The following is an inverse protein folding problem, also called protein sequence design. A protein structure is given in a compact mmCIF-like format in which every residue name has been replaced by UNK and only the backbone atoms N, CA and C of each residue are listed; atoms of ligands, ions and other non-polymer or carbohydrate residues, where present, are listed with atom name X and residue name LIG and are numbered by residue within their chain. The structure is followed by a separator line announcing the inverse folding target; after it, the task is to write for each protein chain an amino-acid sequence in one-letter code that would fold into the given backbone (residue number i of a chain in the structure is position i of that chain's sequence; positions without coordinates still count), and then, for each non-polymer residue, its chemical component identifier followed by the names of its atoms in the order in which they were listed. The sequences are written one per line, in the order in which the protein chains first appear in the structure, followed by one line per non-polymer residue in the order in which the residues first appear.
data_IF_456070465132
#
_entry.id   IF_456070465132
#
_cell.length_a   1.000
_cell.length_b   1.000
_cell.length_c   1.000
_cell.angle_alpha   90.00
_cell.angle_beta   90.00
_cell.angle_gamma   90.00
#
_symmetry.space_group_name_H-M   'P 1'
#
loop_
_entity.id
_entity.type
_entity.pdbx_description
1 polymer ?
#
# COMPACT_ATOMS: atom_id res chain seq x y z
N UNK A 1 13.06 14.34 -6.15
CA UNK A 1 14.33 12.95 -7.16
C UNK A 1 15.74 13.40 -7.64
N UNK A 2 16.26 12.47 -7.65
CA UNK A 2 17.34 12.57 -8.71
C UNK A 2 17.83 11.32 -9.75
N UNK A 3 18.24 11.72 -10.87
CA UNK A 3 18.64 10.83 -11.84
C UNK A 3 20.12 10.76 -12.04
N UNK A 4 21.24 9.63 -12.16
CA UNK A 4 22.95 10.29 -12.65
C UNK A 4 22.76 10.19 -13.90
N UNK A 5 23.34 10.60 -14.84
CA UNK A 5 23.23 10.71 -16.44
C UNK A 5 24.77 10.01 -16.29
N UNK A 6 24.97 8.83 -17.38
CA UNK A 6 26.48 8.95 -17.47
C UNK A 6 26.47 8.69 -19.22
N UNK A 7 27.68 9.60 -20.38
CA UNK A 7 27.48 9.53 -21.15
C UNK A 7 29.08 8.78 -21.78
N UNK A 8 29.38 8.80 -23.04
CA UNK A 8 30.56 8.47 -23.52
C UNK A 8 31.27 10.21 -24.45
N UNK A 9 31.84 10.56 -23.67
CA UNK A 9 32.63 11.65 -25.22
C UNK A 9 32.64 11.69 -26.13
N UNK A 10 32.14 12.52 -27.07
CA UNK A 10 32.25 12.71 -28.85
C UNK A 10 33.90 12.57 -28.84
N UNK A 11 33.63 11.55 -30.22
CA UNK A 11 35.40 11.30 -30.53
C UNK A 11 35.76 12.68 -31.22
N UNK A 12 35.20 13.72 -31.39
CA UNK A 12 35.33 14.85 -32.08
C UNK A 12 35.11 16.12 -31.04
N UNK A 13 36.25 17.12 -30.74
CA UNK A 13 35.98 18.45 -30.26
C UNK A 13 35.58 19.68 -30.90
N UNK A 14 35.65 19.43 -32.06
CA UNK A 14 35.46 20.64 -33.32
C UNK A 14 36.92 21.23 -33.21
N UNK A 15 37.00 22.45 -32.77
CA UNK A 15 37.96 23.77 -33.18
C UNK A 15 38.91 24.16 -31.62
N UNK A 16 38.30 22.90 -30.22
CA UNK A 16 38.78 24.02 -29.57
C UNK A 16 38.38 22.09 -28.14
N UNK A 17 38.89 21.71 -26.76
CA UNK A 17 38.57 20.84 -26.19
C UNK A 17 37.29 21.29 -25.71
N UNK A 18 36.91 20.14 -25.11
CA UNK A 18 35.80 19.96 -24.11
C UNK A 18 36.13 21.02 -22.74
N UNK A 19 35.03 21.95 -22.47
CA UNK A 19 35.37 22.70 -21.27
C UNK A 19 34.37 22.07 -20.25
N UNK A 20 33.37 21.20 -20.51
CA UNK A 20 32.25 20.55 -19.65
C UNK A 20 31.10 20.16 -20.64
N UNK A 21 30.26 19.70 -19.64
CA UNK A 21 28.74 19.29 -20.24
C UNK A 21 27.90 19.59 -19.37
N UNK A 22 26.43 19.87 -20.32
CA UNK A 22 25.56 19.66 -19.54
C UNK A 22 24.25 18.61 -19.56
N UNK A 23 23.79 18.17 -19.05
CA UNK A 23 22.59 17.25 -19.13
C UNK A 23 21.36 17.62 -18.96
N UNK A 24 20.15 17.16 -19.78
CA UNK A 24 18.82 18.09 -19.36
C UNK A 24 17.86 17.10 -19.21
N UNK A 25 17.07 16.93 -18.59
CA UNK A 25 16.11 15.93 -18.72
C UNK A 25 14.40 16.09 -19.26
N UNK A 26 14.24 15.44 -19.87
CA UNK A 26 12.78 15.76 -20.73
C UNK A 26 11.78 15.08 -19.84
N UNK A 27 10.68 15.23 -19.43
CA UNK A 27 10.24 16.25 -19.57
C UNK A 27 10.57 16.98 -18.13
N UNK A 28 10.36 18.67 -17.74
CA UNK A 28 10.80 19.48 -16.87
C UNK A 28 11.83 20.67 -16.94
N UNK A 29 12.68 19.82 -18.07
CA UNK A 29 13.86 20.10 -18.62
C UNK A 29 14.82 20.65 -17.26
N UNK A 30 15.10 20.04 -16.28
CA UNK A 30 15.75 19.65 -15.14
C UNK A 30 17.22 19.48 -15.95
N UNK A 31 18.63 20.01 -15.35
CA UNK A 31 19.66 20.08 -15.75
C UNK A 31 21.08 19.91 -14.88
N UNK A 32 21.95 19.13 -15.15
CA UNK A 32 23.05 19.27 -14.73
C UNK A 32 24.03 19.22 -15.39
N UNK A 33 25.36 20.08 -15.27
CA UNK A 33 26.49 20.56 -15.45
C UNK A 33 27.63 20.15 -14.85
N UNK A 34 28.82 19.53 -15.50
CA UNK A 34 29.80 19.43 -15.41
C UNK A 34 31.20 19.85 -16.03
N UNK A 35 32.42 20.41 -15.39
CA UNK A 35 33.32 20.82 -16.08
C UNK A 35 34.01 19.86 -16.55
N UNK A 36 35.42 19.96 -17.36
CA UNK A 36 36.22 19.21 -17.52
C UNK A 36 35.80 17.82 -18.28
N UNK A 37 36.18 16.92 -17.85
CA UNK A 37 36.43 15.44 -18.67
C UNK A 37 35.72 14.57 -18.08
N UNK A 38 34.73 14.66 -16.79
CA UNK A 38 33.61 14.12 -16.34
C UNK A 38 32.29 13.70 -17.19
N UNK A 39 32.40 12.36 -16.79
CA UNK A 39 31.43 12.09 -17.86
C UNK A 39 30.02 11.32 -17.11
N UNK A 40 29.76 11.78 -16.21
CA UNK A 40 28.33 11.70 -15.44
C UNK A 40 28.37 13.26 -14.78
N UNK A 41 26.59 13.13 -14.40
CA UNK A 41 26.37 14.24 -13.61
C UNK A 41 25.31 13.75 -13.00
N UNK A 42 24.29 14.22 -11.94
CA UNK A 42 23.28 13.87 -11.08
C UNK A 42 21.99 15.55 -11.39
N UNK A 43 21.12 14.90 -11.97
CA UNK A 43 19.93 15.76 -12.09
C UNK A 43 18.74 15.80 -10.74
N UNK A 44 18.78 16.79 -10.47
CA UNK A 44 18.18 17.22 -8.97
C UNK A 44 16.88 17.71 -9.28
N UNK A 45 15.85 17.63 -8.12
CA UNK A 45 14.60 18.52 -8.36
C UNK A 45 13.83 17.63 -9.28
N UNK A 46 13.91 16.34 -9.92
CA UNK A 46 12.79 15.91 -10.56
C UNK A 46 11.78 15.20 -9.92
N UNK A 47 10.73 14.70 -10.33
CA UNK A 47 9.37 14.72 -9.31
C UNK A 47 9.66 12.59 -9.42
N UNK A 48 9.46 12.00 -8.18
CA UNK A 48 9.68 10.68 -8.05
C UNK A 48 7.95 10.07 -8.96
N UNK A 49 8.50 8.36 -9.21
CA UNK A 49 7.48 7.94 -9.96
C UNK A 49 7.08 8.53 -11.69
N UNK A 50 7.54 9.62 -11.85
CA UNK A 50 7.59 10.29 -13.58
C UNK A 50 8.83 10.13 -14.32
N UNK A 51 8.43 8.99 -15.23
CA UNK A 51 9.25 9.07 -16.59
C UNK A 51 10.10 10.37 -17.33
N UNK A 52 11.13 10.29 -17.16
CA UNK A 52 12.04 10.75 -17.91
C UNK A 52 13.48 10.32 -19.02
N UNK A 53 13.35 11.48 -19.84
CA UNK A 53 14.71 10.92 -20.87
C UNK A 53 16.09 11.39 -20.80
N UNK A 54 16.91 11.64 -21.00
CA UNK A 54 17.83 12.72 -20.50
C UNK A 54 18.94 13.04 -22.02
N UNK A 55 18.94 14.24 -22.64
CA UNK A 55 20.51 14.13 -23.71
C UNK A 55 21.31 15.08 -22.99
N UNK A 56 22.93 15.26 -23.66
CA UNK A 56 23.69 15.73 -22.95
C UNK A 56 24.47 16.44 -24.13
N UNK A 57 24.87 17.70 -24.28
CA UNK A 57 25.35 18.62 -25.11
C UNK A 57 26.83 18.83 -24.08
N UNK A 58 27.93 18.58 -25.22
CA UNK A 58 28.98 19.24 -24.68
C UNK A 58 29.34 20.71 -25.26
N UNK A 59 30.06 21.38 -24.21
CA UNK A 59 30.62 22.64 -24.99
C UNK A 59 31.99 23.23 -24.50
N UNK A 60 32.39 23.86 -25.51
CA UNK A 60 34.20 24.78 -25.31
C UNK A 60 33.85 26.07 -25.57
N UNK A 61 34.96 26.55 -25.73
CA UNK A 61 34.86 27.76 -26.23
C UNK A 61 34.42 28.45 -26.90
N UNK A 62 34.60 27.39 -28.55
CA UNK A 62 33.43 27.49 -29.76
C UNK A 62 32.43 27.81 -29.34
N UNK A 63 31.23 27.41 -28.37
CA UNK A 63 30.34 27.25 -28.26
C UNK A 63 29.65 25.36 -27.85
N UNK A 64 28.28 25.65 -27.83
CA UNK A 64 27.68 24.42 -27.55
C UNK A 64 27.38 23.33 -28.49
N UNK A 65 27.93 22.41 -28.41
CA UNK A 65 27.96 21.57 -29.56
C UNK A 65 26.31 20.35 -29.64
N UNK A 66 25.83 19.56 -30.90
CA UNK A 66 25.20 19.14 -30.76
C UNK A 66 24.59 18.17 -29.91
N UNK A 67 23.17 18.36 -29.17
CA UNK A 67 22.70 16.97 -28.23
C UNK A 67 22.82 15.46 -28.74
N UNK A 68 23.23 14.80 -28.31
CA UNK A 68 23.10 13.39 -28.08
C UNK A 68 21.55 12.34 -28.17
N UNK A 69 21.63 11.22 -28.44
CA UNK A 69 20.71 10.81 -28.53
C UNK A 69 19.85 10.80 -27.26
N UNK A 70 18.53 10.90 -27.49
CA UNK A 70 17.96 10.93 -25.89
C UNK A 70 18.46 9.45 -25.67
N UNK A 71 18.63 9.48 -23.92
CA UNK A 71 18.88 7.93 -23.40
C UNK A 71 17.74 6.92 -23.23
N UNK A 72 17.69 5.94 -22.49
CA UNK A 72 16.79 5.13 -22.48
C UNK A 72 15.93 5.51 -21.38
N UNK A 73 14.34 5.50 -21.18
CA UNK A 73 13.78 5.87 -20.31
C UNK A 73 14.26 5.80 -18.65
N UNK A 74 14.06 6.50 -17.78
CA UNK A 74 14.34 5.94 -16.39
C UNK A 74 13.22 6.80 -15.70
N UNK A 75 12.66 6.19 -14.69
CA UNK A 75 11.83 7.01 -13.61
C UNK A 75 12.42 7.09 -12.28
N UNK A 76 12.95 7.95 -11.66
CA UNK A 76 13.42 8.18 -10.28
C UNK A 76 12.53 7.68 -9.50
N UNK A 77 12.85 6.75 -8.58
CA UNK A 77 12.04 6.25 -7.35
C UNK A 77 13.39 7.10 -5.69
N UNK A 78 12.11 6.73 -5.04
CA UNK A 78 13.18 7.32 -3.95
C UNK A 78 14.14 5.85 -3.48
N UNK A 79 15.37 6.87 -3.66
CA UNK A 79 16.55 5.85 -3.25
C UNK A 79 16.66 6.10 -1.81
N UNK A 80 16.98 5.03 -1.11
CA UNK A 80 16.59 5.89 0.58
C UNK A 80 15.64 5.90 1.40
N UNK A 81 14.68 5.46 0.90
CA UNK A 81 13.26 5.25 1.72
C UNK A 81 13.51 4.51 3.14
N UNK A 82 14.13 3.28 2.67
CA UNK A 82 14.52 2.62 3.90
C UNK A 82 16.04 1.99 3.71
N UNK A 83 16.70 2.24 4.40
CA UNK A 83 18.22 1.50 4.89
C UNK A 83 17.99 0.27 5.18
N UNK A 84 18.46 -0.85 4.56
CA UNK A 84 18.41 -2.00 5.22
C UNK A 84 17.63 -3.04 4.62
N UNK A 85 16.90 -4.15 5.97
CA UNK A 85 15.85 -4.94 6.00
C UNK A 85 14.21 -3.99 6.36
N UNK A 86 13.62 -3.81 5.57
CA UNK A 86 12.80 -3.05 5.30
C UNK A 86 11.77 -3.25 6.74
N UNK A 87 12.09 -2.98 7.91
CA UNK A 87 11.06 -2.81 8.53
C UNK A 87 10.26 -1.58 9.16
N UNK A 88 9.08 -1.88 9.31
CA UNK A 88 8.31 -0.72 9.43
C UNK A 88 7.05 -0.65 8.86
N UNK A 89 6.13 0.53 9.34
CA UNK A 89 4.80 0.28 8.86
C UNK A 89 3.86 2.11 9.04
N UNK A 90 3.09 2.18 8.14
CA UNK A 90 2.76 2.96 8.41
C UNK A 90 0.98 3.60 9.16
N UNK A 91 0.60 4.07 10.25
CA UNK A 91 -0.85 3.72 10.82
C UNK A 91 -1.22 4.98 10.24
N UNK A 92 -2.50 5.21 9.27
CA UNK A 92 -3.78 5.59 9.30
C UNK A 92 -5.18 6.22 10.56
N UNK A 93 -4.87 7.80 10.66
CA UNK A 93 -6.10 7.94 11.72
C UNK A 93 -7.27 8.22 10.78
N UNK A 94 -8.64 8.21 11.16
CA UNK A 94 -9.75 8.82 10.54
C UNK A 94 -9.85 10.03 10.02
N UNK A 95 -9.09 11.27 10.54
CA UNK A 95 -8.85 12.30 9.98
C UNK A 95 -7.90 12.24 8.59
N UNK A 96 -7.01 11.41 8.44
CA UNK A 96 -6.26 11.42 7.48
C UNK A 96 -4.19 11.62 8.16
N UNK A 97 -4.41 11.89 9.24
CA UNK A 97 -3.05 11.84 9.84
C UNK A 97 -2.13 10.63 9.87
N UNK A 98 -0.83 10.59 9.15
CA UNK A 98 -0.23 9.57 9.13
C UNK A 98 0.57 9.20 9.81
N UNK A 99 0.80 8.61 10.84
CA UNK A 99 2.15 8.20 11.58
C UNK A 99 3.04 6.83 11.16
N UNK A 100 4.51 7.13 11.24
CA UNK A 100 5.75 6.43 10.68
C UNK A 100 6.05 5.54 12.08
N UNK A 101 6.37 4.49 11.57
CA UNK A 101 7.48 3.71 12.50
C UNK A 101 8.18 2.69 11.89
N UNK A 102 9.30 2.87 12.72
CA UNK A 102 10.81 2.09 12.13
C UNK A 102 10.96 2.16 11.39
N UNK A 103 11.47 1.79 9.86
CA UNK A 103 12.12 2.28 8.62
C UNK A 103 11.41 3.11 7.61
N UNK A 104 9.79 3.19 8.25
CA UNK A 104 9.06 4.14 7.28
C UNK A 104 9.44 5.32 7.27
N UNK A 105 9.52 5.68 5.89
CA UNK A 105 9.77 7.34 5.56
C UNK A 105 8.48 7.72 5.77
N UNK A 106 8.92 9.29 6.60
CA UNK A 106 7.85 10.30 6.94
C UNK A 106 7.49 10.85 5.31
N UNK A 107 6.19 10.61 4.58
CA UNK A 107 5.95 11.23 3.34
C UNK A 107 4.81 12.31 3.62
N UNK A 108 4.06 12.64 4.18
CA UNK A 108 3.01 13.09 4.92
C UNK A 108 1.51 12.91 5.36
N UNK A 109 0.64 13.53 5.66
CA UNK A 109 -0.45 13.42 6.12
C UNK A 109 -1.55 13.98 5.23
N UNK A 110 -2.87 13.46 5.18
CA UNK A 110 -4.19 14.12 4.32
C UNK A 110 -4.68 14.92 5.23
N UNK A 111 -4.94 16.39 4.58
CA UNK A 111 -6.05 17.55 4.90
C UNK A 111 -7.04 17.15 4.31
N UNK A 112 -8.05 16.12 4.93
CA UNK A 112 -9.22 16.04 4.50
C UNK A 112 -10.36 17.23 4.43
N UNK A 113 -11.41 17.43 3.49
CA UNK A 113 -12.64 18.30 3.43
C UNK A 113 -13.15 18.00 4.52
N UNK A 114 -14.37 19.22 4.90
CA UNK A 114 -15.32 18.89 5.72
C UNK A 114 -16.13 17.88 6.13
N UNK A 115 -16.50 16.57 6.58
CA UNK A 115 -17.63 15.86 6.14
C UNK A 115 -16.71 14.27 5.60
N UNK A 116 -15.50 14.62 4.95
CA UNK A 116 -14.83 13.42 4.72
C UNK A 116 -14.02 12.78 5.81
N UNK A 117 -13.31 11.21 5.54
CA UNK A 117 -12.90 10.71 6.20
C UNK A 117 -11.82 10.11 5.80
N UNK A 118 -10.67 9.85 5.86
CA UNK A 118 -10.11 8.32 5.75
C UNK A 118 -11.08 7.03 5.97
N UNK A 119 -10.47 6.21 5.17
CA UNK A 119 -11.24 4.61 5.03
C UNK A 119 -9.80 4.03 4.79
N UNK A 120 -8.62 3.76 3.95
CA UNK A 120 -7.76 3.12 3.95
C UNK A 120 -6.16 3.63 3.64
N UNK A 121 -5.38 2.68 3.80
CA UNK A 121 -4.18 3.17 3.32
C UNK A 121 -3.16 2.06 2.62
N UNK A 122 -2.71 2.26 1.50
CA UNK A 122 -1.96 1.22 1.03
C UNK A 122 -0.65 1.59 0.39
N UNK A 123 0.38 0.65 1.10
CA UNK A 123 1.61 0.90 0.59
C UNK A 123 2.01 0.37 -0.57
N UNK A 124 3.02 1.54 -1.57
CA UNK A 124 3.47 0.82 -2.89
C UNK A 124 4.30 -0.36 -2.87
N UNK A 125 4.18 -0.94 -3.86
CA UNK A 125 5.53 -2.25 -3.67
C UNK A 125 6.81 -1.75 -3.37
N UNK A 126 7.09 -0.71 -3.79
CA UNK A 126 8.67 -0.32 -3.44
C UNK A 126 8.94 -0.16 -1.83
N UNK A 127 7.68 0.18 -1.16
CA UNK A 127 7.65 0.61 0.29
C UNK A 127 7.88 1.89 0.35
N UNK A 128 7.75 2.66 -1.03
CA UNK A 128 8.45 4.20 -0.94
C UNK A 128 7.41 5.26 -0.63
N UNK A 129 6.20 5.04 -1.02
CA UNK A 129 5.41 5.71 -0.79
C UNK A 129 3.70 4.90 -0.36
N UNK A 130 2.50 5.74 -0.76
CA UNK A 130 1.09 4.71 0.24
C UNK A 130 0.18 5.90 -0.78
N UNK A 131 -1.10 5.76 -0.94
CA UNK A 131 -1.83 5.74 -1.32
C UNK A 131 -3.07 5.75 -0.19
N UNK A 132 -3.34 7.08 0.71
CA UNK A 132 -4.60 7.45 1.10
C UNK A 132 -5.76 7.34 0.61
N UNK A 133 -6.81 6.29 1.02
CA UNK A 133 -8.28 7.01 0.43
C UNK A 133 -9.01 7.50 1.31
N UNK A 134 -10.25 8.00 0.37
CA UNK A 134 -10.97 8.87 1.68
C UNK A 134 -12.46 8.07 1.33
N UNK A 135 -13.20 8.66 1.91
CA UNK A 135 -14.89 8.45 2.13
C UNK A 135 -15.50 8.71 0.88
N UNK A 136 -14.94 9.51 0.42
CA UNK A 136 -15.61 9.85 -1.14
C UNK A 136 -14.75 8.48 -2.69
N UNK A 137 -14.24 7.63 -1.83
CA UNK A 137 -13.46 7.06 -2.62
C UNK A 137 -12.19 7.58 -3.84
N UNK A 138 -11.79 8.92 -3.54
CA UNK A 138 -10.45 9.76 -3.99
C UNK A 138 -9.38 8.46 -3.16
N UNK A 139 -8.25 8.83 -4.36
CA UNK A 139 -6.58 8.37 -4.26
C UNK A 139 -5.92 9.53 -3.92
N UNK A 140 -5.33 9.72 -2.75
CA UNK A 140 -3.97 10.38 -2.38
C UNK A 140 -2.93 9.95 -2.06
N UNK A 141 -1.96 10.45 -2.78
CA UNK A 141 -0.28 9.69 -3.31
C UNK A 141 -0.14 10.86 -2.59
N UNK A 142 1.39 9.53 -1.74
CA UNK A 142 2.59 10.19 -1.13
C UNK A 142 3.39 9.53 -1.55
N UNK A 143 4.79 9.84 -1.41
CA UNK A 143 6.56 9.36 -1.94
C UNK A 143 6.29 9.27 -3.58
N UNK A 144 6.28 7.50 -3.63
CA UNK A 144 6.57 7.14 -5.29
C UNK A 144 5.33 6.48 -5.53
N UNK A 145 3.71 6.18 -4.89
CA UNK A 145 2.93 6.42 -5.77
C UNK A 145 2.21 6.82 -6.35
N UNK A 146 1.84 5.87 -7.51
CA UNK A 146 1.92 6.37 -9.06
C UNK A 146 0.55 6.79 -9.28
N UNK A 147 0.01 7.31 -9.85
CA UNK A 147 -1.44 7.92 -10.59
C UNK A 147 -2.30 7.07 -10.97
N UNK A 148 -2.87 6.27 -10.02
CA UNK A 148 -4.25 5.40 -10.53
C UNK A 148 -5.17 6.62 -11.38
N UNK A 149 -5.52 5.85 -12.49
CA UNK A 149 -6.43 7.27 -13.55
C UNK A 149 -7.83 6.96 -13.16
N UNK A 150 -7.97 8.37 -12.48
CA UNK A 150 -9.27 8.71 -11.94
C UNK A 150 -10.02 8.95 -13.10
N UNK A 151 -9.93 8.54 -14.02
CA UNK A 151 -10.62 9.23 -15.62
C UNK A 151 -12.47 9.03 -14.90
N UNK A 152 -12.45 7.95 -14.72
CA UNK A 152 -13.52 7.66 -14.22
C UNK A 152 -14.75 8.60 -12.48
N UNK A 153 -13.24 8.89 -11.76
CA UNK A 153 -12.96 9.50 -10.53
C UNK A 153 -13.10 10.74 -10.32
N UNK A 154 -12.56 11.43 -11.64
CA UNK A 154 -12.61 13.06 -11.33
C UNK A 154 -14.02 13.61 -11.75
N UNK A 155 -15.11 12.85 -11.97
CA UNK A 155 -16.51 12.69 -11.38
C UNK A 155 -17.13 13.06 -10.31
N UNK A 156 -16.33 12.00 -10.03
CA UNK A 156 -17.16 11.08 -8.61
C UNK A 156 -17.19 12.14 -7.43
N UNK A 157 -18.02 12.49 -7.42
CA UNK A 157 -18.52 13.71 -5.91
C UNK A 157 -18.92 12.76 -5.14
N UNK A 158 -19.33 11.60 -5.22
CA UNK A 158 -19.90 10.70 -4.01
C UNK A 158 -19.62 8.83 -4.22
N UNK A 159 -19.85 7.94 -3.60
CA UNK A 159 -19.79 6.68 -3.95
C UNK A 159 -20.55 6.38 -4.72
N UNK A 160 -21.96 7.28 -5.26
CA UNK A 160 -22.43 6.96 -6.43
C UNK A 160 -21.86 6.64 -7.44
N UNK A 161 -20.85 6.95 -8.01
CA UNK A 161 -20.51 6.97 -9.54
C UNK A 161 -19.33 5.59 -9.12
N UNK A 162 -19.73 5.14 -8.50
CA UNK A 162 -19.04 3.99 -8.07
C UNK A 162 -20.50 2.63 -8.39
N UNK A 163 -21.34 3.50 -8.91
CA UNK A 163 -23.09 2.80 -8.67
C UNK A 163 -23.26 2.75 -7.17
N UNK A 164 -22.70 2.94 -6.38
CA UNK A 164 -23.24 2.91 -5.06
C UNK A 164 -24.16 3.97 -4.76
N UNK A 165 -25.41 3.27 -4.64
CA UNK A 165 -26.56 4.52 -4.14
C UNK A 165 -26.76 5.13 -2.86
N UNK A 166 -26.93 6.32 -2.81
CA UNK A 166 -26.50 7.37 -1.50
C UNK A 166 -27.22 7.02 -0.23
N UNK A 167 -28.45 6.43 -0.50
CA UNK A 167 -29.35 5.40 0.71
C UNK A 167 -28.78 3.70 0.64
N UNK A 168 -27.97 3.60 0.15
CA UNK A 168 -27.93 1.90 -0.06
C UNK A 168 -27.41 1.63 1.50
N UNK A 169 -27.43 0.68 2.05
CA UNK A 169 -26.56 0.05 3.48
C UNK A 169 -25.20 -0.52 2.89
N UNK A 170 -24.73 -0.30 1.43
CA UNK A 170 -23.17 -0.76 0.57
C UNK A 170 -22.15 0.23 1.53
N UNK A 171 -21.35 -0.08 1.49
CA UNK A 171 -20.50 0.92 2.25
C UNK A 171 -18.75 0.67 1.27
N UNK A 172 -18.29 1.32 0.68
CA UNK A 172 -16.60 0.74 0.88
C UNK A 172 -15.65 0.10 1.78
N UNK A 173 -15.10 -0.97 2.03
CA UNK A 173 -14.39 -1.78 3.08
C UNK A 173 -12.97 -1.65 2.70
N UNK A 174 -12.50 -2.00 0.93
CA UNK A 174 -11.39 -1.93 1.36
C UNK A 174 -10.91 -1.30 0.05
N UNK A 175 -10.07 -0.86 -0.03
CA UNK A 175 -9.45 -0.59 -1.58
C UNK A 175 -7.75 -0.92 -2.04
N UNK A 176 -7.90 -1.66 -3.21
CA UNK A 176 -6.47 -2.09 -3.58
C UNK A 176 -5.78 -1.65 -4.28
N UNK A 177 -4.67 -0.83 -4.41
CA UNK A 177 -4.10 -1.14 -5.53
C UNK A 177 -3.68 -2.20 -6.38
N UNK A 178 -3.90 -2.06 -8.43
CA UNK A 178 -2.84 -3.19 -8.83
C UNK A 178 -1.79 -3.41 -8.44
N UNK A 179 -0.65 -4.84 -8.95
CA UNK A 179 0.77 -4.95 -8.45
C UNK A 179 1.20 -3.52 -9.36
N UNK A 180 0.46 -3.23 -10.96
CA UNK A 180 1.76 -2.35 -11.22
C UNK A 180 0.69 -0.52 -10.82
N UNK A 181 0.45 -0.53 -9.50
CA UNK A 181 0.03 0.63 -9.36
C UNK A 181 -0.64 2.18 -10.24
N UNK A 182 -1.52 1.01 -10.97
CA UNK A 182 -1.69 1.83 -12.39
C UNK A 182 -3.39 2.03 -12.20
N UNK A 183 -3.99 0.82 -11.76
CA UNK A 183 -5.33 0.73 -11.29
C UNK A 183 -5.53 0.13 -9.86
N UNK A 184 -6.86 -0.46 -9.74
CA UNK A 184 -7.01 -0.33 -8.18
C UNK A 184 -8.86 -1.57 -8.21
N UNK A 185 -8.82 -2.43 -7.27
CA UNK A 185 -9.83 -2.88 -6.92
C UNK A 185 -11.19 -2.25 -5.63
N UNK A 186 -11.53 -1.72 -6.13
CA UNK A 186 -12.75 -1.39 -4.60
C UNK A 186 -13.53 -2.14 -4.04
N UNK A 187 -13.63 -3.04 -3.08
CA UNK A 187 -14.15 -3.52 -2.28
C UNK A 187 -15.57 -3.36 -1.17
N UNK A 188 -16.86 -3.54 -1.10
CA UNK A 188 -17.62 -3.11 -0.41
C UNK A 188 -18.49 -4.22 0.08
N UNK A 189 -19.18 -4.18 0.93
CA UNK A 189 -20.05 -4.74 2.31
C UNK A 189 -21.03 -5.35 1.97
N UNK A 190 -21.14 -5.40 0.36
CA UNK A 190 -22.15 -6.53 0.18
C UNK A 190 -21.17 -7.60 -0.88
N UNK A 191 -19.88 -7.90 -0.74
CA UNK A 191 -19.08 -7.79 -1.69
C UNK A 191 -18.84 -7.85 -2.75
N UNK A 192 -19.46 -6.71 -3.55
CA UNK A 192 -19.20 -6.36 -5.04
C UNK A 192 -17.68 -5.89 -4.89
N UNK A 193 -17.46 -6.37 -6.32
CA UNK A 193 -16.02 -5.64 -7.01
C UNK A 193 -15.79 -4.91 -7.91
N UNK A 194 -15.39 -3.40 -7.83
CA UNK A 194 -15.29 -2.25 -8.68
C UNK A 194 -13.87 -2.30 -9.37
N UNK A 195 -13.69 -2.10 -10.47
CA UNK A 195 -11.75 -1.92 -11.03
C UNK A 195 -12.11 -0.98 -11.47
N UNK A 196 -10.82 -0.21 -11.57
CA UNK A 196 -10.75 0.81 -12.13
C UNK A 196 -8.89 0.90 -12.67
N UNK A 197 -8.54 1.86 -13.29
CA UNK A 197 -7.51 1.66 -14.39
C UNK A 197 -7.40 0.61 -15.08
N UNK A 198 -6.23 -0.05 -14.85
CA UNK A 198 -5.64 -1.32 -15.07
C UNK A 198 -5.89 -2.49 -14.59
N UNK A 199 -7.29 -2.74 -13.55
CA UNK A 199 -7.43 -3.62 -12.91
C UNK A 199 -7.60 -4.53 -13.62
N UNK A 200 -7.68 -6.10 -13.81
CA UNK A 200 -8.36 -6.84 -14.37
C UNK A 200 -9.33 -7.91 -13.42
N UNK A 201 -9.95 -8.15 -14.59
CA UNK A 201 -10.81 -8.93 -13.73
C UNK A 201 -10.51 -10.31 -13.09
N UNK A 202 -10.47 -10.93 -11.83
CA UNK A 202 -10.18 -12.08 -11.13
C UNK A 202 -11.92 -12.96 -11.00
N UNK A 203 -11.36 -13.76 -11.46
CA UNK A 203 -13.16 -14.62 -11.24
C UNK A 203 -12.30 -15.77 -10.44
N UNK A 204 -13.52 -16.68 -10.65
CA UNK A 204 -13.25 -17.87 -9.72
C UNK A 204 -13.57 -18.75 -10.40
N UNK A 205 -13.44 -20.12 -9.98
CA UNK A 205 -13.71 -21.16 -11.02
C UNK A 205 -14.86 -21.47 -11.55
N UNK A 206 -15.78 -20.64 -11.75
CA UNK A 206 -17.22 -20.88 -11.74
C UNK A 206 -17.65 -18.96 -13.08
N UNK A 207 -16.47 -18.37 -13.17
CA UNK A 207 -16.20 -17.01 -13.89
C UNK A 207 -17.24 -15.89 -13.17
N UNK A 208 -16.95 -16.38 -11.68
CA UNK A 208 -17.91 -15.10 -10.57
C UNK A 208 -16.27 -13.76 -10.23
N UNK A 209 -16.80 -12.61 -10.37
CA UNK A 209 -15.66 -11.65 -10.33
C UNK A 209 -16.07 -11.32 -8.28
N UNK A 210 -16.92 -11.81 -7.92
CA UNK A 210 -17.38 -10.76 -6.95
C UNK A 210 -18.73 -11.94 -6.08
N UNK A 211 -19.15 -11.36 -5.21
CA UNK A 211 -20.37 -12.48 -4.41
C UNK A 211 -21.85 -11.72 -4.62
N UNK A 212 -22.25 -11.09 -4.83
CA UNK A 212 -23.61 -10.41 -5.95
C UNK A 212 -24.75 -11.73 -6.61
N UNK A 213 -23.95 -12.52 -6.88
CA UNK A 213 -24.23 -14.06 -7.04
C UNK A 213 -25.16 -14.71 -5.86
N UNK A 214 -24.84 -14.15 -4.70
CA UNK A 214 -25.08 -14.89 -3.28
C UNK A 214 -26.71 -13.86 -2.82
N UNK A 215 -27.66 -14.24 -2.87
CA UNK A 215 -29.14 -13.06 -2.71
C UNK A 215 -28.69 -12.51 -1.53
N UNK A 216 -28.31 -13.02 -0.28
CA UNK A 216 -28.17 -12.36 0.77
C UNK A 216 -26.58 -12.86 1.49
N UNK A 217 -25.85 -11.95 2.06
CA UNK A 217 -24.78 -13.04 2.90
C UNK A 217 -25.02 -12.88 4.03
N UNK A 218 -24.67 -13.65 4.85
CA UNK A 218 -25.20 -13.81 6.61
C UNK A 218 -24.37 -12.23 7.30
N UNK A 219 -22.92 -12.15 6.81
CA UNK A 219 -22.83 -10.82 7.77
C UNK A 219 -21.94 -10.11 5.97
N UNK A 220 -21.83 -8.76 6.44
CA UNK A 220 -21.40 -7.97 5.55
C UNK A 220 -19.83 -7.95 5.59
N UNK A 221 -19.08 -7.66 4.29
CA UNK A 221 -17.67 -7.68 4.05
C UNK A 221 -17.12 -7.21 4.93
N UNK A 222 -15.94 -7.23 5.69
CA UNK A 222 -15.42 -6.12 6.64
C UNK A 222 -14.00 -5.59 6.36
N UNK A 223 -13.73 -6.43 5.24
CA UNK A 223 -11.98 -6.52 4.70
C UNK A 223 -11.61 -7.40 3.49
N UNK A 224 -10.52 -7.13 2.51
CA UNK A 224 -10.43 -7.51 1.61
C UNK A 224 -8.80 -7.49 1.64
N UNK A 225 -8.23 -9.01 0.54
CA UNK A 225 -6.77 -8.96 0.64
C UNK A 225 -6.52 -9.21 -1.02
N UNK A 226 -5.65 -8.83 -1.61
CA UNK A 226 -5.00 -9.12 -2.70
C UNK A 226 -3.87 -10.32 -2.30
N UNK A 227 -3.78 -11.54 -3.70
CA UNK A 227 -2.41 -12.50 -3.61
C UNK A 227 -1.26 -11.19 -3.56
N UNK A 228 -0.51 -12.21 -3.29
CA UNK A 228 1.06 -11.64 -3.32
C UNK A 228 1.12 -11.50 -5.58
N UNK A 229 0.88 -12.43 -6.10
CA UNK A 229 0.57 -12.35 -7.29
C UNK A 229 -0.25 -11.25 -8.60
N UNK A 230 -1.22 -10.49 -7.28
CA UNK A 230 -1.67 -9.68 -8.11
C UNK A 230 -3.31 -10.31 -9.00
N UNK A 231 -3.21 -11.91 -8.74
CA UNK A 231 -3.99 -12.95 -9.62
C UNK A 231 -5.07 -13.45 -8.76
N UNK A 232 -5.44 -13.22 -7.43
CA UNK A 232 -6.66 -13.50 -6.87
C UNK A 232 -6.27 -12.41 -5.47
N UNK A 233 -7.73 -12.41 -4.70
CA UNK A 233 -8.25 -12.05 -3.74
C UNK A 233 -8.88 -12.67 -2.82
N UNK A 234 -9.00 -12.33 -1.68
CA UNK A 234 -10.00 -13.05 -0.56
C UNK A 234 -10.98 -11.99 -0.04
N UNK A 235 -11.69 -11.92 0.60
CA UNK A 235 -13.01 -11.11 1.23
C UNK A 235 -13.51 -11.42 2.55
N UNK A 236 -13.56 -10.89 3.40
CA UNK A 236 -13.72 -11.39 5.19
C UNK A 236 -14.53 -10.65 5.55
N UNK A 237 -15.64 -11.78 5.73
CA UNK A 237 -17.26 -11.32 6.64
C UNK A 237 -17.14 -11.14 7.67
N UNK A 238 -18.29 -10.18 8.55
CA UNK A 238 -18.16 -9.94 9.95
C UNK A 238 -18.58 -10.85 10.73
N UNK A 239 -18.82 -11.98 10.42
CA UNK A 239 -18.81 -13.95 10.90
C UNK A 239 -17.76 -14.52 10.77
N UNK A 240 -16.51 -13.66 10.49
CA UNK A 240 -15.33 -14.99 9.64
C UNK A 240 -15.50 -15.84 8.75
N UNK A 241 -16.27 -15.98 8.20
CA UNK A 241 -16.11 -16.40 6.73
C UNK A 241 -15.41 -15.72 5.60
N UNK A 242 -14.57 -16.66 4.71
CA UNK A 242 -13.82 -16.17 4.16
C UNK A 242 -14.21 -16.33 2.54
N UNK A 243 -14.08 -15.86 1.43
CA UNK A 243 -14.40 -16.16 -0.06
C UNK A 243 -13.16 -15.60 -0.49
N UNK A 244 -12.49 -16.77 -1.30
CA UNK A 244 -11.40 -16.69 -2.42
C UNK A 244 -11.76 -16.58 -3.88
N UNK A 245 -10.67 -15.95 -4.52
CA UNK A 245 -11.16 -15.53 -6.31
C UNK A 245 -9.82 -15.92 -6.70
N UNK A 246 -9.68 -16.25 -7.46
CA UNK A 246 -8.57 -16.29 -8.61
C UNK A 246 -7.62 -17.16 -8.14
N UNK A 247 -6.29 -17.26 -8.18
CA UNK A 247 -5.24 -17.88 -7.12
C UNK A 247 -5.05 -17.56 -5.91
N UNK A 248 -6.34 -17.36 -4.78
CA UNK A 248 -5.85 -16.60 -3.72
C UNK A 248 -6.88 -18.43 -3.08
N UNK A 249 -5.51 -18.81 -2.44
CA UNK A 249 -6.03 -20.61 -1.53
C UNK A 249 -7.42 -20.01 -0.41
N UNK A 250 -8.26 -20.76 -0.32
CA UNK A 250 -9.12 -21.38 1.06
C UNK A 250 -8.56 -22.21 1.89
N UNK A 251 -8.37 -21.54 3.23
CA UNK A 251 -7.83 -22.28 4.05
C UNK A 251 -8.45 -22.36 5.21
N UNK A 252 -10.13 -22.18 5.52
CA UNK A 252 -10.56 -21.96 6.36
C UNK A 252 -11.30 -20.92 6.57
N UNK A 253 -12.03 -20.63 7.33
CA UNK A 253 -12.93 -20.12 7.76
C UNK A 253 -13.55 -19.79 9.84
N UNK A 254 -13.38 -18.70 10.36
CA UNK A 254 -13.69 -18.61 11.51
C UNK A 254 -15.06 -19.50 12.17
N UNK A 255 -16.06 -20.23 11.52
CA UNK A 255 -17.14 -20.63 11.43
C UNK A 255 -16.87 -22.13 11.60
N UNK A 256 -15.69 -22.70 11.01
CA UNK A 256 -14.91 -23.94 11.12
C UNK A 256 -15.14 -24.02 12.48
N UNK A 257 -14.94 -23.28 13.56
CA UNK A 257 -14.47 -23.34 15.09
C UNK A 257 -15.81 -23.76 15.78
N UNK A 258 -15.64 -24.05 16.91
CA UNK A 258 -16.62 -24.21 17.87
C UNK A 258 -17.34 -23.10 17.99
N UNK A 259 -18.66 -22.67 17.96
CA UNK A 259 -18.98 -21.56 18.16
C UNK A 259 -18.92 -20.79 19.64
N UNK A 260 -18.82 -21.81 20.28
CA UNK A 260 -18.27 -21.22 21.79
C UNK A 260 -17.52 -20.16 21.91
N UNK A 261 -16.25 -20.16 20.68
CA UNK A 261 -14.96 -19.45 20.26
C UNK A 261 -15.20 -18.08 19.50
N UNK A 262 -16.50 -17.75 18.83
CA UNK A 262 -16.08 -17.07 18.20
C UNK A 262 -17.70 -16.52 18.17
N UNK A 263 -19.14 -16.73 18.73
CA UNK A 263 -20.50 -16.16 18.83
C UNK A 263 -20.30 -14.19 19.22
N UNK A 264 -19.91 -14.64 20.01
CA UNK A 264 -19.45 -13.06 20.70
C UNK A 264 -18.16 -12.27 20.15
N UNK A 265 -17.51 -12.24 19.22
CA UNK A 265 -16.65 -11.89 18.36
C UNK A 265 -16.98 -10.64 17.40
N UNK A 266 -16.54 -9.80 17.38
CA UNK A 266 -16.74 -8.86 16.20
C UNK A 266 -15.64 -9.18 15.17
N UNK A 267 -15.50 -9.75 14.42
CA UNK A 267 -14.21 -9.85 13.17
C UNK A 267 -14.29 -8.17 12.56
N UNK A 268 -12.81 -8.17 12.13
CA UNK A 268 -12.71 -6.59 11.84
C UNK A 268 -11.54 -6.64 10.69
N UNK A 269 -10.50 -7.37 10.87
CA UNK A 269 -9.13 -7.72 10.00
C UNK A 269 -8.90 -9.03 9.67
N UNK A 270 -7.64 -9.39 8.65
CA UNK A 270 -7.44 -10.73 8.19
C UNK A 270 -6.03 -9.99 7.60
N UNK A 271 -5.02 -10.70 7.54
CA UNK A 271 -3.47 -10.52 6.76
C UNK A 271 -3.65 -12.01 6.15
N UNK A 272 -3.33 -12.11 5.14
CA UNK A 272 -2.96 -13.37 5.09
C UNK A 272 -1.20 -13.41 4.67
N UNK A 273 -0.81 -14.71 4.69
CA UNK A 273 0.86 -14.80 5.00
C UNK A 273 1.18 -14.90 3.36
N UNK A 274 2.44 -14.09 3.59
CA UNK A 274 3.82 -14.06 2.73
C UNK A 274 3.81 -14.76 1.56
N UNK A 275 3.41 -15.97 1.69
CA UNK A 275 3.29 -17.38 0.82
C UNK A 275 2.14 -17.50 0.30
N UNK A 276 1.55 -16.61 0.72
CA UNK A 276 -0.57 -16.84 0.26
C UNK A 276 -1.23 -18.17 0.56
N UNK A 277 -0.75 -19.36 1.24
CA UNK A 277 -1.12 -20.59 2.16
C UNK A 277 -2.22 -20.44 3.05
N UNK A 278 -2.12 -19.77 4.00
CA UNK A 278 -2.24 -19.22 4.79
C UNK A 278 -3.07 -18.15 5.38
N UNK A 279 -4.09 -17.82 6.64
CA UNK A 279 -4.26 -16.07 7.32
C UNK A 279 -4.31 -15.76 8.31
N UNK A 280 -4.01 -15.00 9.05
CA UNK A 280 -4.86 -14.88 10.27
C UNK A 280 -5.87 -14.09 10.04
N UNK A 281 -7.05 -14.19 11.15
CA UNK A 281 -8.28 -13.38 11.11
C UNK A 281 -8.24 -13.09 12.22
N UNK A 282 -8.88 -11.87 12.30
CA UNK A 282 -8.67 -11.54 13.95
C UNK A 282 -10.10 -10.35 14.56
N UNK A 283 -10.56 -10.39 15.37
CA UNK A 283 -11.39 -9.86 16.27
C UNK A 283 -11.23 -8.86 16.90
N UNK A 284 -11.80 -7.79 17.21
CA UNK A 284 -12.10 -6.51 17.84
C UNK A 284 -11.44 -6.77 19.31
N UNK A 285 -11.83 -7.76 19.95
CA UNK A 285 -11.15 -8.53 21.41
C UNK A 285 -9.39 -8.88 21.05
N UNK A 286 -8.64 -8.75 19.80
CA UNK A 286 -7.65 -9.42 19.95
C UNK A 286 -7.54 -10.85 19.79
N UNK A 287 -8.80 -11.53 19.80
CA UNK A 287 -8.91 -12.72 19.58
C UNK A 287 -8.47 -13.06 17.95
N UNK A 288 -7.45 -13.77 17.63
CA UNK A 288 -7.04 -14.50 16.43
C UNK A 288 -7.42 -16.21 16.18
N UNK A 289 -7.84 -16.12 14.74
CA UNK A 289 -8.01 -17.75 14.96
C UNK A 289 -6.79 -17.48 13.50
N UNK A 290 -6.13 -18.94 13.23
CA UNK A 290 -5.08 -19.24 12.12
C UNK A 290 -5.15 -20.48 10.81
N UNK A 291 -5.45 -19.93 10.08
CA UNK A 291 -5.62 -20.97 8.93
C UNK A 291 -4.18 -21.08 8.46
N UNK A 292 -3.91 -22.83 8.22
CA UNK A 292 -3.13 -23.19 7.20
C UNK A 292 -1.25 -22.73 7.60
N UNK A 293 -1.12 -22.00 8.36
CA UNK A 293 -0.40 -21.42 8.75
C UNK A 293 0.81 -22.34 9.60
N UNK A 294 2.35 -22.40 8.62
CA UNK A 294 3.02 -23.75 9.00
C UNK A 294 3.35 -23.77 10.29
N UNK A 295 3.31 -23.04 11.45
CA UNK A 295 3.58 -22.98 13.09
C UNK A 295 1.78 -23.85 13.22
N UNK A 296 1.24 -24.54 12.80
CA UNK A 296 -0.08 -24.98 13.24
C UNK A 296 -0.11 -25.57 14.95
N UNK A 297 0.66 -25.10 15.62
CA UNK A 297 1.05 -24.76 16.80
C UNK A 297 -0.53 -23.43 17.12
N UNK A 298 -1.87 -23.89 17.86
CA UNK A 298 -1.97 -22.47 18.33
C UNK A 298 -1.49 -21.71 18.99
N UNK A 299 -1.03 -20.71 18.10
CA UNK A 299 -0.29 -19.52 19.06
C UNK A 299 -1.07 -19.09 20.31
N UNK A 300 -1.44 -19.35 21.29
CA UNK A 300 -1.87 -18.37 22.42
C UNK A 300 -2.82 -17.16 21.91
N UNK A 301 -3.51 -17.05 21.94
CA UNK A 301 -4.49 -15.61 21.73
C UNK A 301 -3.04 -14.75 21.68
N UNK A 302 -2.62 -13.93 20.80
CA UNK A 302 -1.68 -12.77 20.59
C UNK A 302 -1.34 -11.93 21.72
N UNK A 303 -2.32 -11.85 22.05
CA UNK A 303 -3.25 -10.41 23.15
C UNK A 303 -2.65 -11.27 24.40
N UNK A 304 -3.21 -12.43 25.42
CA UNK A 304 -3.13 -13.00 25.87
C UNK A 304 -1.89 -13.64 25.94
N UNK A 305 -1.14 -14.18 25.31
CA UNK A 305 0.63 -14.38 25.35
C UNK A 305 1.20 -13.17 25.48
N UNK A 306 0.73 -12.07 25.07
CA UNK A 306 2.35 -11.02 24.99
C UNK A 306 1.42 -9.61 26.35
N UNK A 307 -0.11 -9.91 26.89
CA UNK A 307 -0.32 -9.54 27.94
C UNK A 307 -0.95 -9.81 29.24
N UNK A 308 -1.09 -11.41 29.07
CA UNK A 308 -1.80 -12.19 30.04
C UNK A 308 -3.27 -11.56 29.93
N UNK A 309 -3.88 -11.73 31.17
CA UNK A 309 -5.68 -11.29 31.58
C UNK A 309 -6.03 -10.16 30.77
N UNK A 310 -4.98 -9.30 30.69
CA UNK A 310 -5.08 -7.81 30.27
C UNK A 310 -5.94 -7.54 29.02
N UNK A 311 -7.05 -7.01 29.61
CA UNK A 311 -8.09 -6.31 28.38
C UNK A 311 -7.34 -5.16 27.59
N UNK A 312 -7.91 -5.38 26.37
CA UNK A 312 -7.30 -4.28 25.59
C UNK A 312 -7.65 -2.71 26.23
N UNK A 313 -7.33 -1.79 25.98
CA UNK A 313 -7.86 -0.68 26.05
C UNK A 313 -8.51 -0.02 25.31
N UNK A 314 -8.40 -0.58 23.81
CA UNK A 314 -9.22 0.04 22.72
C UNK A 314 -9.40 -1.40 21.94
N UNK A 315 -10.18 -1.40 20.76
CA UNK A 315 -10.32 -2.74 20.47
C UNK A 315 -9.32 -2.40 19.01
N UNK A 316 -9.21 -3.58 18.72
CA UNK A 316 -8.04 -3.93 17.24
C UNK A 316 -8.92 -3.04 16.13
N UNK A 317 -8.18 -2.20 15.46
CA UNK A 317 -8.96 -2.02 13.90
C UNK A 317 -8.62 -2.76 13.14
N UNK A 318 -6.49 -3.36 13.04
CA UNK A 318 -6.65 -3.51 11.50
C UNK A 318 -5.11 -4.96 12.21
N UNK A 319 -4.73 -5.86 10.95
CA UNK A 319 -3.36 -6.71 11.36
C UNK A 319 -3.15 -6.92 9.89
N UNK A 320 -1.90 -6.89 9.96
CA UNK A 320 -0.86 -7.03 8.82
C UNK A 320 0.18 -8.40 9.20
N UNK A 321 0.42 -9.18 8.07
CA UNK A 321 1.95 -9.95 8.21
C UNK A 321 2.93 -8.70 7.79
N UNK A 322 4.00 -9.73 8.60
CA UNK A 322 5.72 -8.75 8.65
C UNK A 322 6.53 -9.89 7.73
N UNK A 323 7.34 -9.30 7.67
CA UNK A 323 8.28 -9.81 5.95
C UNK A 323 9.31 -11.10 7.53
N UNK A 324 9.83 -10.41 8.38
CA UNK A 324 10.27 -11.44 9.03
C UNK A 324 9.34 -12.57 10.24
N UNK A 325 8.45 -12.77 9.51
CA UNK A 325 7.70 -14.04 9.90
C UNK A 325 6.43 -13.03 11.27
N UNK A 326 5.30 -13.82 11.46
CA UNK A 326 4.11 -13.26 12.14
C UNK A 326 3.78 -12.08 11.46
N UNK A 327 2.91 -11.32 12.94
CA UNK A 327 2.18 -10.06 12.42
C UNK A 327 1.99 -9.32 13.09
N UNK A 328 1.79 -8.25 12.61
CA UNK A 328 1.54 -6.51 13.42
C UNK A 328 0.03 -6.26 13.53
N UNK A 329 -0.59 -6.40 14.37
CA UNK A 329 -2.13 -5.44 15.02
C UNK A 329 -1.79 -4.29 15.04
N UNK A 330 -3.12 -2.82 15.19
CA UNK A 330 -3.19 -2.43 15.38
C UNK A 330 -4.63 -1.71 16.22
N UNK A 331 -4.64 -0.96 17.89
CA UNK A 331 -5.51 -0.90 17.96
C UNK A 331 -6.10 -0.01 17.47
N UNK A 332 -7.28 0.95 17.84
CA UNK A 332 -8.00 2.10 17.58
C UNK A 332 -7.10 3.42 18.24
N UNK A 333 -6.98 3.56 19.17
CA UNK A 333 -5.99 4.14 20.39
C UNK A 333 -4.42 4.50 19.88
N UNK A 334 -3.97 3.36 18.47
CA UNK A 334 -2.55 3.21 18.01
C UNK A 334 -1.25 2.43 18.60
N UNK A 335 -2.75 1.62 19.90
CA UNK A 335 -1.53 0.65 20.27
C UNK A 335 -1.00 -0.54 19.41
N UNK A 336 0.44 -1.31 19.51
CA UNK A 336 0.74 -2.13 18.71
C UNK A 336 1.34 -2.99 19.01
N UNK A 337 0.72 -4.09 18.11
CA UNK A 337 0.67 -5.42 19.06
C UNK A 337 1.31 -6.26 18.22
N UNK A 338 2.45 -7.13 18.19
CA UNK A 338 3.48 -8.00 17.38
C UNK A 338 3.25 -9.38 17.63
N UNK A 339 3.53 -10.48 17.07
CA UNK A 339 3.09 -11.70 17.45
C UNK A 339 3.73 -12.61 16.25
N UNK A 340 5.10 -13.87 16.56
CA UNK A 340 5.30 -13.99 17.32
C UNK A 340 6.49 -12.68 17.56
N UNK A 341 6.81 -12.54 18.91
CA UNK A 341 7.59 -11.47 18.96
C UNK A 341 9.01 -12.15 18.28
N UNK A 342 9.43 -12.03 16.97
CA UNK A 342 10.02 -12.40 15.89
C UNK A 342 11.41 -11.29 15.98
N UNK A 343 12.35 -11.88 15.42
CA UNK A 343 13.50 -11.22 15.03
C UNK A 343 13.77 -9.35 14.71
N UNK A 344 12.74 -9.41 14.16
CA UNK A 344 12.51 -8.20 13.87
C UNK A 344 12.25 -7.07 14.85
N UNK A 345 12.10 -7.42 15.89
CA UNK A 345 11.55 -6.03 17.47
C UNK A 345 10.19 -5.30 17.28
N UNK A 346 9.78 -4.77 18.40
CA UNK A 346 8.85 -4.12 18.07
C UNK A 346 9.13 -2.30 17.72
N UNK A 347 8.59 -1.86 17.02
CA UNK A 347 9.04 -0.79 15.82
C UNK A 347 8.76 0.41 16.42
N UNK A 348 7.21 0.58 17.86
CA UNK A 348 7.14 1.39 17.81
C UNK A 348 5.49 1.36 18.13
N UNK A 349 4.36 2.67 18.65
CA UNK A 349 3.28 2.98 19.33
C UNK A 349 2.55 4.08 19.51
N UNK A 350 1.54 4.34 19.37
CA UNK A 350 1.22 5.30 19.56
C UNK A 350 0.72 5.41 21.12
N UNK A 351 0.73 4.44 21.70
CA UNK A 351 -0.17 4.10 22.81
C UNK A 351 0.23 4.98 23.95
N UNK A 352 1.14 5.54 24.55
CA UNK A 352 1.75 6.51 25.44
C UNK A 352 1.13 7.96 24.84
N UNK A 353 0.72 8.44 23.77
CA UNK A 353 0.56 9.29 23.41
C UNK A 353 -0.80 9.24 22.13
N UNK A 354 -2.15 8.54 22.63
CA UNK A 354 -3.12 8.13 21.74
C UNK A 354 -3.03 9.26 20.71
N UNK A 355 -4.04 8.92 19.47
CA UNK A 355 -4.76 10.03 18.52
C UNK A 355 -5.67 10.67 18.67
N UNK A 356 -5.93 11.47 18.32
CA UNK A 356 -6.86 12.31 18.36
C UNK A 356 -8.31 11.95 17.86
N UNK A 357 -8.15 11.14 16.32
CA UNK A 357 -9.46 10.30 16.27
C UNK A 357 -8.86 8.71 16.01
N UNK A 358 -9.67 7.78 15.79
CA UNK A 358 -9.35 6.33 15.85
C UNK A 358 -8.64 6.07 15.05
N UNK A 359 -7.74 5.39 14.90
CA UNK A 359 -6.93 4.29 13.84
C UNK A 359 -7.35 3.42 13.57
N UNK A 360 -7.53 3.29 12.07
CA UNK A 360 -8.60 2.83 11.22
C UNK A 360 -7.72 1.84 10.16
N UNK A 361 -6.44 1.93 10.01
CA UNK A 361 -5.61 0.76 9.45
C UNK A 361 -4.52 1.17 9.23
N UNK A 362 -3.57 0.19 8.69
CA UNK A 362 -2.34 -0.25 9.03
C UNK A 362 -1.87 -0.58 7.53
N UNK A 363 -0.86 -0.55 7.25
CA UNK A 363 -0.11 -0.57 6.23
C UNK A 363 2.17 -0.91 6.43
N UNK A 364 2.19 -2.13 5.72
CA UNK A 364 4.02 -2.52 6.28
C UNK A 364 4.21 -1.84 5.09
N UNK A 365 5.81 -1.35 5.52
CA UNK A 365 7.21 -1.09 4.27
C UNK A 365 7.02 -2.74 3.46
N UNK A 366 7.08 -2.81 2.27
CA UNK A 366 6.89 -4.05 1.17
C UNK A 366 8.16 -3.93 0.95
#
# INVERSE_FOLDING_TARGET
AKLTVTWTAPTSTGSSTISGYTATATPGGKTCTVAGTLATCVISGLSNGATYTAKVYAFNQAGTGAASAASAAATPMWSNCHTGQPEGYWLLERDGQVYNFGQAATLGSLTLAAGRSAIDIEATSSGCGYWIIDSVGMFHRFGDAGVIPQANLASLSSLYDFGIAPDSAESVVSVIPSSDGTGAYVFTSIGRVIRTGTATAINDSRSREDLLWIPQLNSPIVDARLTTSGLGYWLLAADGGVFSFGDAHFSGSVPDYPTSQWVNEEIVSFAPDLDGRGYVVVAKSGKAWWFDHPSRQQLPDVIEAAFGTRLLNSPIAAVTARKCGGYTMVATDGGVFAAPLSDCGFQGSLGANPPNTPIIALTPIR
#
